data_IF_181333139250
#
_entry.id   IF_181333139250
#
_cell.length_a   1.000
_cell.length_b   1.000
_cell.length_c   1.000
_cell.angle_alpha   90.00
_cell.angle_beta   90.00
_cell.angle_gamma   90.00
#
_symmetry.space_group_name_H-M   'P 1'
#
loop_
_entity.id
_entity.type
_entity.pdbx_description
1 polymer ?
#
# COMPACT_ATOMS: atom_id res chain seq x y z
N UNK A 1 23.41 21.13 65.26
CA UNK A 1 24.01 20.62 66.04
C UNK A 1 25.51 19.82 65.75
N UNK A 2 26.59 21.05 65.31
CA UNK A 2 27.67 20.67 66.65
C UNK A 2 28.53 19.59 65.92
N UNK A 3 29.18 19.67 65.38
CA UNK A 3 31.30 19.43 65.61
C UNK A 3 31.29 18.32 65.95
N UNK A 4 32.30 18.00 65.30
CA UNK A 4 33.49 17.29 65.44
C UNK A 4 34.26 16.35 64.62
N UNK A 5 35.19 16.52 63.79
CA UNK A 5 36.81 16.48 64.20
C UNK A 5 37.30 16.63 63.33
N UNK A 6 38.40 17.80 63.37
CA UNK A 6 39.60 18.42 62.53
C UNK A 6 40.29 17.59 63.70
N UNK A 7 41.39 16.44 62.95
CA UNK A 7 42.68 16.04 63.57
C UNK A 7 43.28 14.60 63.08
N UNK A 8 44.02 15.12 62.42
CA UNK A 8 45.47 14.16 62.27
C UNK A 8 45.64 14.98 60.86
N UNK A 9 46.10 15.98 61.38
CA UNK A 9 47.61 16.37 60.35
C UNK A 9 48.72 16.16 60.95
N UNK A 10 50.24 15.91 60.25
CA UNK A 10 51.65 16.23 60.43
C UNK A 10 52.41 14.80 59.96
N UNK A 11 53.12 14.70 59.89
CA UNK A 11 54.44 14.00 59.74
C UNK A 11 54.57 12.84 59.07
N UNK A 12 55.28 13.32 57.20
CA UNK A 12 56.18 12.71 57.31
C UNK A 12 57.14 13.64 56.04
N UNK A 13 57.88 14.88 56.86
CA UNK A 13 58.78 15.20 55.89
C UNK A 13 60.24 14.23 55.83
N UNK A 14 60.33 13.62 54.93
CA UNK A 14 62.09 13.72 55.52
C UNK A 14 62.39 13.24 53.22
N UNK A 15 62.90 14.41 53.00
CA UNK A 15 64.15 14.44 52.27
C UNK A 15 65.60 14.03 52.18
N UNK A 16 65.65 13.49 51.25
CA UNK A 16 67.25 13.15 50.86
C UNK A 16 67.52 13.73 49.62
N UNK A 17 68.12 14.65 49.47
CA UNK A 17 69.38 15.57 48.55
C UNK A 17 70.42 14.92 47.44
N UNK A 18 70.44 15.46 46.68
CA UNK A 18 71.89 15.23 45.93
C UNK A 18 72.62 14.26 44.66
N UNK A 19 72.62 13.98 43.83
CA UNK A 19 73.41 14.44 42.90
C UNK A 19 73.58 14.93 41.74
N UNK A 20 73.91 15.84 41.35
CA UNK A 20 74.04 16.69 39.80
C UNK A 20 74.74 15.90 39.46
N UNK A 21 75.30 14.75 38.25
CA UNK A 21 75.95 14.82 37.31
C UNK A 21 76.03 15.16 35.71
N UNK A 22 76.51 16.19 35.49
CA UNK A 22 76.43 16.04 33.69
C UNK A 22 76.17 14.94 33.00
N UNK A 23 75.62 15.19 31.80
CA UNK A 23 75.15 14.35 30.54
C UNK A 23 76.02 14.85 29.93
N UNK A 24 77.23 13.72 29.60
CA UNK A 24 78.10 13.04 29.05
C UNK A 24 77.14 12.80 27.47
N UNK A 25 77.09 13.44 26.33
CA UNK A 25 77.15 12.42 24.85
C UNK A 25 76.83 11.47 24.70
N UNK A 26 76.23 10.82 24.56
CA UNK A 26 76.57 9.06 24.40
C UNK A 26 75.44 9.13 22.63
N UNK A 27 76.45 9.87 21.99
CA UNK A 27 75.65 8.87 20.29
C UNK A 27 75.23 7.92 20.43
N UNK A 28 74.08 7.51 20.19
CA UNK A 28 73.58 6.39 20.09
C UNK A 28 73.42 6.06 18.33
N UNK A 29 75.04 5.37 17.98
CA UNK A 29 74.44 4.87 16.60
C UNK A 29 73.62 3.81 16.91
N UNK A 30 72.33 3.92 16.41
CA UNK A 30 71.38 2.80 16.20
C UNK A 30 71.87 2.28 14.63
N UNK A 31 72.82 0.88 14.95
CA UNK A 31 72.84 0.02 14.08
C UNK A 31 71.62 -0.39 14.01
N UNK A 32 71.33 -0.53 12.98
CA UNK A 32 70.09 -1.02 12.45
C UNK A 32 70.58 -2.25 11.64
N UNK A 33 70.78 -3.34 13.31
CA UNK A 33 70.79 -4.89 12.34
C UNK A 33 69.80 -5.67 12.15
N UNK A 34 69.95 -5.02 10.61
CA UNK A 34 68.41 -5.94 10.15
C UNK A 34 69.05 -7.37 9.98
N UNK A 35 68.73 -8.00 10.98
CA UNK A 35 69.06 -9.90 11.19
C UNK A 35 67.70 -10.47 10.14
N UNK A 36 68.72 -10.54 9.08
CA UNK A 36 68.43 -11.20 7.86
C UNK A 36 67.96 -12.61 8.30
N UNK A 37 67.04 -13.24 8.47
CA UNK A 37 66.97 -15.07 8.88
C UNK A 37 66.87 -15.52 7.57
N UNK A 38 67.61 -16.22 7.49
CA UNK A 38 67.34 -17.03 6.43
C UNK A 38 67.04 -18.27 6.43
N UNK A 39 65.87 -19.09 6.10
CA UNK A 39 65.16 -19.87 6.13
C UNK A 39 65.71 -21.14 4.98
N UNK A 40 66.43 -22.36 5.37
CA UNK A 40 66.97 -23.05 4.66
C UNK A 40 65.24 -23.55 4.02
N UNK A 41 65.65 -24.46 2.64
CA UNK A 41 64.38 -25.18 1.84
C UNK A 41 63.93 -25.92 2.81
N UNK A 42 64.20 -27.14 3.46
CA UNK A 42 63.51 -27.62 4.15
C UNK A 42 62.71 -27.39 5.67
N UNK A 43 63.20 -26.16 6.15
CA UNK A 43 62.59 -25.75 6.79
C UNK A 43 61.03 -24.78 6.19
N UNK A 44 61.42 -24.07 5.06
CA UNK A 44 60.33 -23.75 4.24
C UNK A 44 59.24 -24.75 3.99
N UNK A 45 59.59 -26.15 3.99
CA UNK A 45 58.95 -27.14 3.46
C UNK A 45 58.16 -27.47 5.01
N UNK A 46 59.04 -28.19 5.39
CA UNK A 46 58.48 -28.41 6.90
C UNK A 46 57.72 -27.52 7.58
N UNK A 47 57.73 -25.94 7.74
CA UNK A 47 56.37 -24.89 7.86
C UNK A 47 55.55 -24.82 6.54
N UNK A 48 55.57 -25.27 5.76
CA UNK A 48 54.51 -25.10 4.50
C UNK A 48 54.26 -23.46 4.15
N UNK A 49 55.57 -23.03 4.11
CA UNK A 49 55.31 -21.98 3.87
C UNK A 49 55.36 -21.50 2.40
N UNK A 50 53.90 -20.84 1.89
CA UNK A 50 53.57 -20.18 0.67
C UNK A 50 54.03 -18.36 0.60
N UNK A 51 54.98 -18.56 -1.09
CA UNK A 51 55.28 -17.27 -0.96
C UNK A 51 53.98 -16.40 -1.95
N UNK A 52 53.30 -15.63 -1.65
CA UNK A 52 52.45 -14.92 -2.62
C UNK A 52 52.54 -13.62 -3.17
N UNK A 53 51.82 -12.71 -3.79
CA UNK A 53 51.78 -11.61 -4.20
C UNK A 53 50.82 -11.05 -3.97
N UNK A 54 51.10 -9.50 -2.93
CA UNK A 54 50.18 -8.80 -2.92
C UNK A 54 49.12 -8.18 -3.66
N UNK A 55 47.85 -8.35 -3.48
CA UNK A 55 47.42 -8.41 -4.53
C UNK A 55 46.14 -7.07 -3.93
N UNK A 56 45.76 -5.79 -4.77
CA UNK A 56 44.84 -5.26 -3.90
C UNK A 56 43.20 -5.46 -4.31
N UNK A 57 42.63 -5.52 -3.28
CA UNK A 57 41.36 -5.92 -2.95
C UNK A 57 40.59 -5.09 -2.26
N UNK A 58 39.87 -4.52 -3.66
CA UNK A 58 38.44 -3.52 -3.13
C UNK A 58 37.73 -4.32 -1.68
N UNK A 59 38.34 -3.75 -0.96
CA UNK A 59 36.96 -3.81 0.45
C UNK A 59 35.75 -3.33 0.44
N UNK A 60 34.63 -4.10 0.03
CA UNK A 60 33.56 -3.42 0.52
C UNK A 60 32.86 -3.36 1.48
N UNK A 61 32.46 -2.03 1.88
CA UNK A 61 32.32 -2.38 3.46
C UNK A 61 29.70 -2.61 3.17
N UNK A 62 29.21 -3.58 3.53
CA UNK A 62 28.18 -3.87 3.36
C UNK A 62 27.44 -3.45 4.93
N UNK A 63 26.62 -2.72 4.54
CA UNK A 63 25.18 -2.75 5.35
C UNK A 63 23.91 -3.34 5.33
N UNK A 64 24.16 -4.38 6.42
CA UNK A 64 23.32 -4.81 7.14
C UNK A 64 21.75 -4.74 7.47
N UNK A 65 21.28 -4.40 6.72
CA UNK A 65 19.77 -4.15 6.84
C UNK A 65 18.61 -5.11 6.61
N UNK A 66 17.61 -5.08 8.02
CA UNK A 66 16.44 -6.04 8.12
C UNK A 66 15.14 -5.16 7.20
N UNK A 67 14.65 -5.48 5.75
CA UNK A 67 13.52 -5.10 5.46
C UNK A 67 12.28 -6.12 4.89
N UNK A 68 11.34 -5.32 4.27
CA UNK A 68 10.43 -5.97 3.72
C UNK A 68 9.68 -5.59 2.27
N UNK A 69 9.69 -6.69 1.36
CA UNK A 69 9.18 -6.14 0.17
C UNK A 69 7.89 -5.67 0.60
N UNK A 70 7.52 -4.16 -0.10
CA UNK A 70 5.94 -4.30 0.25
C UNK A 70 5.32 -3.52 -1.47
N UNK A 71 3.92 -3.44 -1.18
CA UNK A 71 3.49 -3.16 -2.34
C UNK A 71 2.98 -1.28 -2.05
N UNK A 72 2.76 -0.65 -2.63
CA UNK A 72 2.72 0.92 -2.98
C UNK A 72 0.90 1.05 -2.48
N UNK A 73 0.36 1.75 -2.08
CA UNK A 73 -1.00 1.98 -2.16
C UNK A 73 -1.67 1.70 -2.63
N UNK A 74 -1.64 2.75 -3.84
CA UNK A 74 -2.34 2.52 -5.23
C UNK A 74 -2.13 1.23 -6.08
N UNK A 75 -1.34 0.69 -5.71
CA UNK A 75 -1.36 -1.11 -6.30
C UNK A 75 -1.73 -2.27 -5.22
N UNK A 76 -2.69 -1.65 -4.45
CA UNK A 76 -3.49 -2.57 -3.65
C UNK A 76 -5.22 -2.42 -4.21
N UNK A 77 -6.37 -3.19 -3.75
CA UNK A 77 -7.39 -3.13 -3.75
C UNK A 77 -7.74 -3.77 -3.02
N UNK A 78 -9.01 -2.65 -2.31
CA UNK A 78 -10.24 -3.44 -1.21
C UNK A 78 -11.18 -3.82 -1.94
N UNK A 79 -12.05 -4.82 -2.15
CA UNK A 79 -12.97 -4.99 -2.68
C UNK A 79 -14.09 -5.19 -1.72
N UNK A 80 -15.37 -4.08 -1.71
CA UNK A 80 -16.25 -4.07 -0.88
C UNK A 80 -17.73 -4.24 -1.55
N UNK A 81 -18.74 -4.78 -0.44
CA UNK A 81 -19.89 -4.96 -1.14
C UNK A 81 -20.81 -3.57 -1.24
N UNK A 82 -21.27 -2.87 -2.98
CA UNK A 82 -21.51 -2.17 -2.59
C UNK A 82 -23.31 -1.82 -2.19
N UNK A 83 -23.86 -3.37 -2.12
CA UNK A 83 -25.07 -3.59 -1.59
C UNK A 83 -25.22 -4.41 -0.81
N UNK A 84 -25.80 -4.69 0.73
CA UNK A 84 -25.71 -6.17 1.08
C UNK A 84 -26.38 -7.31 0.53
N UNK A 85 -26.14 -8.07 0.27
CA UNK A 85 -26.65 -9.43 -0.19
C UNK A 85 -26.13 -10.86 0.21
N UNK A 86 -26.77 -11.95 -0.01
CA UNK A 86 -26.04 -12.96 -0.27
C UNK A 86 -25.04 -13.72 -0.38
N UNK A 87 -23.97 -13.93 -0.66
CA UNK A 87 -22.93 -14.42 -1.78
C UNK A 87 -23.28 -16.31 -2.83
N UNK A 88 -23.28 -15.66 -3.58
CA UNK A 88 -24.07 -16.85 -4.84
C UNK A 88 -23.07 -17.97 -5.25
N UNK A 89 -21.83 -17.21 -5.63
CA UNK A 89 -21.03 -17.47 -6.55
C UNK A 89 -19.94 -16.56 -5.63
N UNK A 90 -18.72 -18.09 -5.75
CA UNK A 90 -17.52 -17.39 -5.08
C UNK A 90 -16.37 -18.08 -6.26
N UNK A 91 -15.73 -17.59 -7.49
CA UNK A 91 -14.89 -17.91 -8.20
C UNK A 91 -13.02 -17.97 -7.97
N UNK A 92 -12.82 -16.70 -6.62
CA UNK A 92 -11.53 -17.38 -6.90
C UNK A 92 -11.10 -17.28 -5.33
N UNK A 93 -9.60 -18.22 -5.11
CA UNK A 93 -9.19 -18.27 -4.22
C UNK A 93 -7.79 -17.49 -3.42
N UNK A 94 -7.46 -17.01 -2.64
CA UNK A 94 -5.78 -16.74 -2.33
C UNK A 94 -5.14 -17.31 -2.87
N UNK A 95 -4.18 -16.71 -3.75
CA UNK A 95 -2.69 -16.85 -4.79
C UNK A 95 -3.42 -16.28 -6.20
N UNK A 96 -4.80 -16.86 -6.75
CA UNK A 96 -4.69 -16.65 -8.26
C UNK A 96 -5.27 -14.89 -8.20
N UNK A 97 -4.34 -15.21 -9.68
CA UNK A 97 -4.15 -14.44 -10.51
C UNK A 97 -5.58 -13.49 -11.26
N UNK A 98 -5.55 -12.63 -11.06
CA UNK A 98 -7.49 -11.82 -11.53
C UNK A 98 -7.49 -10.72 -12.74
N UNK A 99 -7.76 -11.08 -13.63
CA UNK A 99 -7.93 -9.39 -14.57
C UNK A 99 -8.54 -8.31 -14.22
N UNK A 100 -8.37 -7.13 -14.72
CA UNK A 100 -9.41 -6.05 -14.05
C UNK A 100 -11.09 -6.65 -15.02
N UNK A 101 -11.65 -6.08 -14.51
CA UNK A 101 -13.39 -6.22 -15.02
C UNK A 101 -13.59 -7.82 -14.97
N UNK A 102 -13.12 -8.81 -14.48
CA UNK A 102 -13.17 -10.09 -14.13
C UNK A 102 -13.77 -9.82 -12.71
N UNK A 103 -14.89 -11.20 -13.02
CA UNK A 103 -16.15 -11.39 -12.01
C UNK A 103 -15.54 -12.24 -10.71
N UNK A 104 -15.50 -11.28 -9.57
CA UNK A 104 -14.65 -12.19 -8.59
C UNK A 104 -15.53 -13.10 -7.86
N UNK A 105 -17.28 -12.27 -7.14
CA UNK A 105 -18.22 -13.05 -6.76
C UNK A 105 -19.90 -12.55 -7.36
N UNK A 106 -20.96 -13.15 -6.60
CA UNK A 106 -22.11 -12.81 -7.29
C UNK A 106 -23.04 -13.05 -5.72
N UNK A 107 -23.22 -11.62 -5.72
CA UNK A 107 -24.46 -10.88 -4.45
C UNK A 107 -26.19 -11.35 -5.01
N UNK A 108 -26.36 -11.71 -4.48
CA UNK A 108 -28.01 -11.97 -4.16
C UNK A 108 -29.04 -11.18 -3.30
N UNK A 109 -29.46 -10.56 -3.67
CA UNK A 109 -31.01 -10.13 -2.83
C UNK A 109 -32.32 -9.23 -3.67
N UNK A 110 -32.90 -9.35 -2.76
CA UNK A 110 -34.00 -8.75 -3.35
C UNK A 110 -34.36 -7.63 -3.64
N UNK A 111 -33.89 -6.64 -2.63
CA UNK A 111 -33.72 -4.97 -2.83
C UNK A 111 -32.97 -4.78 -4.46
N UNK A 112 -32.02 -5.73 -4.96
CA UNK A 112 -31.56 -5.34 -6.15
C UNK A 112 -32.43 -5.69 -7.22
N UNK A 113 -33.56 -6.36 -7.15
CA UNK A 113 -34.77 -6.90 -8.10
C UNK A 113 -35.75 -5.53 -7.53
N UNK A 114 -35.92 -4.90 -6.42
CA UNK A 114 -37.24 -3.92 -6.42
C UNK A 114 -36.28 -2.75 -6.71
N UNK A 115 -35.18 -2.42 -6.94
CA UNK A 115 -34.49 -1.17 -7.42
C UNK A 115 -34.38 -1.20 -9.30
N UNK A 116 -34.17 -1.97 -9.38
CA UNK A 116 -34.30 -2.44 -10.65
C UNK A 116 -35.48 -2.16 -11.47
N UNK A 117 -36.66 -2.98 -10.87
CA UNK A 117 -38.02 -2.67 -11.09
C UNK A 117 -38.29 -1.54 -11.49
N UNK A 118 -38.35 -0.37 -10.01
CA UNK A 118 -38.85 1.14 -9.51
C UNK A 118 -38.14 1.49 -10.68
N UNK A 119 -36.54 1.85 -11.21
CA UNK A 119 -36.37 1.88 -12.19
C UNK A 119 -36.71 1.66 -13.91
N UNK A 120 -36.78 1.06 -14.09
CA UNK A 120 -37.88 0.65 -15.41
C UNK A 120 -39.16 1.18 -15.34
N UNK A 121 -40.09 0.91 -14.18
CA UNK A 121 -40.93 1.85 -13.99
C UNK A 121 -41.11 3.25 -14.26
N UNK A 122 -40.34 4.13 -13.51
CA UNK A 122 -39.85 5.37 -13.83
C UNK A 122 -39.59 6.00 -15.20
N UNK A 123 -38.95 5.17 -16.01
CA UNK A 123 -38.35 5.06 -17.62
C UNK A 123 -39.59 4.69 -18.40
N UNK A 124 -40.43 4.33 -18.27
CA UNK A 124 -42.22 4.13 -18.93
C UNK A 124 -42.49 5.12 -18.47
N UNK A 125 -42.83 5.88 -17.26
CA UNK A 125 -43.46 6.93 -16.86
C UNK A 125 -43.48 8.27 -17.43
N UNK A 126 -41.71 8.28 -17.57
CA UNK A 126 -41.20 9.24 -18.21
C UNK A 126 -41.43 9.48 -20.04
N UNK A 127 -41.51 8.59 -20.51
CA UNK A 127 -41.58 8.66 -21.88
C UNK A 127 -43.11 8.68 -22.00
N UNK A 128 -43.88 7.98 -21.43
CA UNK A 128 -45.46 8.87 -21.45
C UNK A 128 -45.48 10.15 -21.31
N UNK A 129 -44.92 10.68 -19.73
CA UNK A 129 -44.87 12.04 -19.77
C UNK A 129 -44.72 13.14 -20.53
N UNK A 130 -43.44 12.64 -21.37
CA UNK A 130 -43.18 13.41 -22.18
C UNK A 130 -43.72 13.62 -23.74
N UNK A 131 -44.49 12.60 -23.85
CA UNK A 131 -45.59 12.93 -25.06
C UNK A 131 -46.50 13.77 -24.87
N UNK A 132 -47.19 13.67 -23.42
CA UNK A 132 -48.33 14.39 -22.50
C UNK A 132 -47.73 15.56 -22.76
N UNK A 133 -46.33 15.89 -22.54
CA UNK A 133 -45.84 17.56 -22.08
C UNK A 133 -45.84 17.81 -23.50
N UNK A 134 -45.30 17.08 -24.35
CA UNK A 134 -45.24 17.86 -26.25
C UNK A 134 -46.76 17.83 -26.29
N UNK A 135 -47.62 16.98 -25.93
CA UNK A 135 -48.92 17.07 -26.25
C UNK A 135 -49.40 18.43 -25.74
N UNK A 136 -49.30 18.74 -24.91
CA UNK A 136 -50.06 20.08 -24.09
C UNK A 136 -48.99 21.50 -24.45
N UNK A 137 -47.57 21.59 -24.89
CA UNK A 137 -46.97 22.32 -25.45
C UNK A 137 -47.74 22.80 -26.86
N UNK A 138 -48.14 21.43 -27.51
CA UNK A 138 -48.35 22.17 -28.80
C UNK A 138 -49.81 22.97 -28.97
N UNK A 139 -50.61 22.55 -27.88
CA UNK A 139 -52.38 22.74 -27.12
C UNK A 139 -52.06 24.09 -27.05
N UNK A 140 -50.95 24.27 -26.04
CA UNK A 140 -50.69 25.73 -25.39
C UNK A 140 -50.15 26.80 -26.47
N UNK A 141 -49.62 26.78 -27.77
CA UNK A 141 -48.94 27.19 -28.69
C UNK A 141 -49.96 27.61 -29.32
N UNK A 142 -50.94 27.04 -29.48
CA UNK A 142 -52.53 27.06 -30.55
C UNK A 142 -53.16 28.15 -28.98
N UNK A 143 -52.96 28.69 -28.17
CA UNK A 143 -54.06 28.46 -27.66
C UNK A 143 -54.97 28.37 -26.65
N UNK A 144 -54.71 26.73 -26.92
CA UNK A 144 -56.09 25.68 -26.75
C UNK A 144 -56.16 25.70 -25.32
N UNK A 145 -55.20 25.68 -24.15
CA UNK A 145 -55.25 25.21 -22.80
C UNK A 145 -54.75 26.41 -22.04
N UNK A 146 -55.00 26.33 -20.99
CA UNK A 146 -54.44 27.46 -20.14
C UNK A 146 -53.02 27.00 -19.56
N UNK A 147 -52.32 28.33 -19.23
CA UNK A 147 -50.92 28.19 -18.85
C UNK A 147 -50.80 27.44 -17.30
N UNK A 148 -51.40 28.05 -16.71
CA UNK A 148 -51.62 26.70 -15.33
C UNK A 148 -51.70 25.35 -15.60
N UNK A 149 -52.22 24.82 -16.61
CA UNK A 149 -52.38 23.48 -17.08
C UNK A 149 -50.93 23.38 -17.92
N UNK A 150 -50.14 23.99 -18.97
CA UNK A 150 -49.10 23.34 -18.88
C UNK A 150 -48.19 24.14 -18.35
N UNK A 151 -48.00 24.21 -17.43
CA UNK A 151 -47.05 24.04 -16.47
C UNK A 151 -47.30 23.20 -14.96
N UNK A 152 -48.43 23.38 -14.69
CA UNK A 152 -48.43 21.68 -13.95
C UNK A 152 -47.78 20.52 -14.96
N UNK A 153 -48.05 20.49 -16.05
CA UNK A 153 -47.60 19.15 -17.10
C UNK A 153 -45.79 19.33 -16.97
N UNK A 154 -45.53 20.55 -16.92
CA UNK A 154 -43.90 20.43 -17.22
C UNK A 154 -43.44 20.00 -15.49
N UNK A 155 -44.30 20.37 -14.81
CA UNK A 155 -43.84 20.07 -12.95
C UNK A 155 -44.12 18.79 -13.15
N UNK A 156 -44.69 18.39 -13.56
CA UNK A 156 -45.10 16.52 -13.36
C UNK A 156 -44.19 15.98 -14.14
N UNK A 157 -43.88 16.22 -15.29
CA UNK A 157 -42.56 15.85 -16.46
C UNK A 157 -41.35 15.98 -15.83
N UNK A 158 -40.93 17.12 -15.13
CA UNK A 158 -39.37 17.45 -14.52
C UNK A 158 -39.71 16.48 -13.51
N UNK A 159 -40.67 15.89 -12.55
CA UNK A 159 -40.37 15.41 -11.22
C UNK A 159 -39.63 14.09 -11.73
N UNK A 160 -40.78 13.22 -12.34
CA UNK A 160 -40.57 11.85 -13.07
C UNK A 160 -39.02 11.61 -13.52
N UNK A 161 -38.84 12.43 -14.30
CA UNK A 161 -37.30 12.77 -15.26
C UNK A 161 -35.88 12.93 -13.47
N UNK A 162 -36.45 13.99 -12.75
CA UNK A 162 -35.56 14.00 -11.50
C UNK A 162 -35.44 12.55 -11.16
N UNK A 163 -36.57 11.24 -10.34
CA UNK A 163 -36.76 10.20 -9.87
C UNK A 163 -36.12 9.37 -11.06
N UNK A 164 -35.85 9.19 -12.40
CA UNK A 164 -35.12 8.38 -13.05
C UNK A 164 -33.54 8.53 -12.47
N UNK A 165 -33.43 9.90 -12.75
CA UNK A 165 -31.76 10.40 -12.87
C UNK A 165 -31.08 9.38 -11.41
N UNK A 166 -32.34 10.12 -10.44
CA UNK A 166 -31.55 9.05 -9.10
C UNK A 166 -31.27 8.05 -8.99
N UNK A 167 -32.19 7.46 -9.47
CA UNK A 167 -32.18 6.03 -9.70
C UNK A 167 -31.26 5.50 -10.30
N UNK A 168 -30.91 6.01 -11.58
CA UNK A 168 -29.80 5.75 -12.07
C UNK A 168 -28.60 5.89 -11.39
N UNK A 169 -28.42 6.69 -10.54
CA UNK A 169 -26.88 6.91 -10.15
C UNK A 169 -26.81 5.92 -9.35
N UNK A 170 -28.19 5.68 -8.03
CA UNK A 170 -28.55 4.81 -7.06
C UNK A 170 -27.96 2.74 -7.79
N UNK A 171 -28.27 2.88 -9.03
CA UNK A 171 -27.87 1.47 -9.75
C UNK A 171 -26.47 1.23 -10.36
N UNK A 172 -25.98 2.63 -10.92
CA UNK A 172 -24.70 2.86 -11.17
C UNK A 172 -23.55 2.35 -10.32
N UNK A 173 -23.63 2.93 -9.19
CA UNK A 173 -23.18 3.40 -7.57
C UNK A 173 -22.63 1.84 -6.97
N UNK A 174 -24.39 0.90 -7.15
CA UNK A 174 -24.36 -0.03 -6.98
C UNK A 174 -23.26 -1.72 -7.58
N UNK A 175 -23.46 -0.66 -8.58
CA UNK A 175 -22.22 -1.49 -10.05
C UNK A 175 -23.26 -2.36 -10.99
N UNK A 176 -24.05 -1.81 -11.22
CA UNK A 176 -25.49 -2.49 -12.40
C UNK A 176 -24.87 -1.50 -13.37
N UNK A 177 -25.35 -2.08 -14.59
CA UNK A 177 -25.17 -1.81 -15.88
C UNK A 177 -26.54 -1.58 -16.48
N UNK A 178 -26.45 -0.09 -16.40
CA UNK A 178 -27.81 0.04 -17.15
C UNK A 178 -28.15 -0.53 -18.70
N UNK A 179 -27.72 -0.34 -19.35
CA UNK A 179 -27.50 -1.10 -20.63
C UNK A 179 -28.46 -2.26 -20.52
N UNK A 180 -27.31 -3.39 -19.66
CA UNK A 180 -28.06 -4.76 -19.25
C UNK A 180 -29.57 -4.85 -18.93
N UNK A 181 -29.93 -4.04 -18.09
CA UNK A 181 -30.87 -3.99 -17.37
C UNK A 181 -32.26 -3.19 -18.48
N UNK A 182 -31.79 -2.06 -19.30
CA UNK A 182 -32.44 -1.74 -20.35
C UNK A 182 -32.98 -3.16 -21.10
N UNK A 183 -31.64 -3.88 -21.86
CA UNK A 183 -31.90 -5.01 -23.03
C UNK A 183 -32.16 -6.22 -22.37
N UNK A 184 -32.00 -6.72 -21.61
CA UNK A 184 -32.21 -7.64 -20.83
C UNK A 184 -32.97 -8.24 -19.57
N UNK A 185 -33.56 -6.85 -19.24
CA UNK A 185 -34.26 -6.82 -17.92
C UNK A 185 -33.69 -7.16 -16.83
N UNK A 186 -34.63 -7.04 -15.65
CA UNK A 186 -33.83 -7.13 -14.05
C UNK A 186 -32.84 -8.64 -14.22
N UNK A 187 -31.91 -7.69 -13.69
CA UNK A 187 -30.74 -8.80 -13.50
C UNK A 187 -30.87 -9.26 -11.55
N UNK A 188 -31.34 -10.74 -11.51
CA UNK A 188 -31.62 -11.41 -9.84
C UNK A 188 -29.69 -11.01 -9.01
N UNK A 189 -28.56 -11.15 -9.96
CA UNK A 189 -27.38 -11.37 -8.99
C UNK A 189 -26.84 -9.66 -8.84
N UNK A 190 -26.31 -9.04 -8.35
CA UNK A 190 -24.81 -8.41 -8.54
C UNK A 190 -23.32 -8.88 -8.62
N UNK A 191 -22.87 -8.87 -9.96
CA UNK A 191 -21.93 -9.31 -9.88
C UNK A 191 -20.72 -8.48 -9.47
N UNK A 192 -20.05 -8.73 -8.66
CA UNK A 192 -18.81 -7.98 -8.11
C UNK A 192 -17.66 -8.48 -8.98
N UNK A 193 -16.60 -7.56 -9.69
CA UNK A 193 -15.75 -7.26 -10.60
C UNK A 193 -14.20 -6.80 -10.10
N UNK A 194 -13.36 -7.12 -10.17
CA UNK A 194 -12.10 -6.69 -9.77
C UNK A 194 -11.82 -5.06 -10.74
N UNK A 195 -11.36 -4.16 -9.55
CA UNK A 195 -11.08 -2.71 -9.88
C UNK A 195 -9.71 -2.32 -10.86
N UNK A 196 -8.81 -4.03 -10.22
CA UNK A 196 -7.42 -3.95 -10.82
C UNK A 196 -7.38 -5.33 -11.71
N UNK A 197 -5.75 -5.46 -12.38
CA UNK A 197 -5.39 -6.70 -12.53
C UNK A 197 -4.26 -6.74 -11.67
N UNK A 198 -4.49 -8.29 -11.12
CA UNK A 198 -3.09 -8.21 -9.60
C UNK A 198 -3.65 -10.02 -8.89
N UNK A 199 -2.85 -10.11 -8.14
CA UNK A 199 -3.23 -11.38 -7.26
C UNK A 199 -4.07 -10.86 -6.03
N UNK A 200 -4.79 -12.01 -5.90
CA UNK A 200 -5.71 -12.03 -4.19
C UNK A 200 -5.09 -12.45 -3.22
N UNK A 201 -4.89 -11.62 -2.48
CA UNK A 201 -4.64 -11.63 -1.60
C UNK A 201 -5.30 -12.60 0.25
N UNK A 202 -6.41 -11.92 0.00
CA UNK A 202 -7.17 -12.34 1.03
C UNK A 202 -8.82 -12.75 0.05
N UNK A 203 -9.05 -13.52 0.68
CA UNK A 203 -11.03 -13.74 0.17
C UNK A 203 -11.81 -13.95 2.09
N UNK A 204 -12.66 -12.93 1.82
CA UNK A 204 -12.76 -12.58 3.53
C UNK A 204 -14.31 -13.08 3.50
N UNK A 205 -15.14 -13.94 2.13
CA UNK A 205 -16.36 -14.39 1.85
C UNK A 205 -16.08 -15.54 1.37
N UNK A 206 -17.11 -16.42 1.57
CA UNK A 206 -17.71 -17.82 1.16
C UNK A 206 -19.25 -18.17 0.88
N UNK A 207 -19.21 -19.46 -0.11
CA UNK A 207 -20.69 -19.41 -0.69
C UNK A 207 -21.65 -20.06 0.61
N UNK A 208 -22.79 -18.50 0.73
CA UNK A 208 -24.29 -18.86 1.66
C UNK A 208 -23.87 -17.65 2.58
N UNK A 209 -22.19 -16.99 2.45
CA UNK A 209 -22.60 -16.11 3.62
C UNK A 209 -23.43 -14.69 3.17
N UNK A 210 -24.22 -14.23 4.25
CA UNK A 210 -24.52 -12.56 4.04
C UNK A 210 -23.38 -11.63 4.41
N UNK A 211 -23.68 -10.95 3.65
CA UNK A 211 -22.60 -9.60 3.51
C UNK A 211 -23.23 -8.32 3.51
N UNK A 212 -23.20 -7.30 4.37
CA UNK A 212 -23.29 -5.95 4.95
C UNK A 212 -22.64 -4.92 3.34
N UNK A 213 -24.05 -4.01 3.47
CA UNK A 213 -23.20 -2.66 2.69
C UNK A 213 -21.94 -2.50 3.63
N UNK A 214 -20.48 -2.13 2.51
CA UNK A 214 -19.36 -1.77 2.85
C UNK A 214 -18.21 -2.74 3.25
N UNK A 215 -18.82 -4.19 3.44
CA UNK A 215 -18.32 -5.23 4.09
C UNK A 215 -17.15 -5.63 2.89
N UNK A 216 -15.98 -6.26 3.20
CA UNK A 216 -14.99 -6.16 2.35
C UNK A 216 -14.91 -7.58 2.10
N UNK A 217 -15.11 -8.06 0.83
CA UNK A 217 -15.22 -9.22 0.11
C UNK A 217 -13.36 -9.83 -0.29
N UNK A 218 -12.75 -8.97 -0.73
CA UNK A 218 -11.79 -9.71 -1.28
C UNK A 218 -10.68 -8.29 -1.02
N UNK A 219 -8.74 -8.68 -1.30
CA UNK A 219 -8.07 -8.02 -1.28
C UNK A 219 -7.16 -8.22 -2.35
N UNK A 220 -6.88 -7.60 -2.77
CA UNK A 220 -6.06 -7.53 -4.36
C UNK A 220 -4.45 -7.00 -4.56
N UNK A 221 -3.48 -7.33 -4.77
CA UNK A 221 -2.29 -6.70 -5.05
C UNK A 221 -2.20 -6.43 -6.34
N UNK A 222 -1.25 -5.07 -6.79
CA UNK A 222 -1.31 -5.59 -7.90
C UNK A 222 0.87 -5.26 -8.12
N UNK A 223 1.66 -6.80 -8.21
CA UNK A 223 3.15 -6.60 -8.02
C UNK A 223 3.66 -6.40 -9.05
N UNK A 224 3.37 -5.62 -9.89
CA UNK A 224 4.01 -5.03 -10.42
C UNK A 224 5.31 -3.71 -10.74
N UNK A 225 4.84 -3.13 -9.69
CA UNK A 225 5.68 -2.20 -8.74
C UNK A 225 5.65 -2.77 -7.55
N UNK A 226 7.19 -3.65 -7.01
CA UNK A 226 7.29 -3.35 -5.68
C UNK A 226 8.62 -2.54 -5.22
N UNK A 227 8.60 -2.03 -3.99
CA UNK A 227 9.03 -1.34 -2.92
C UNK A 227 10.22 -2.34 -2.23
N UNK A 228 10.77 -1.98 -1.98
CA UNK A 228 11.62 -2.46 -0.89
C UNK A 228 11.96 -1.27 0.47
N UNK A 229 11.44 -1.82 1.61
CA UNK A 229 11.54 -0.63 2.57
C UNK A 229 13.04 -1.56 3.74
N UNK A 230 13.73 -0.61 4.19
CA UNK A 230 14.21 -0.89 4.45
C UNK A 230 14.96 -0.38 5.63
N UNK A 231 14.84 -1.29 6.98
CA UNK A 231 15.25 -0.50 8.01
C UNK A 231 16.74 -0.37 8.51
N UNK A 232 16.91 0.55 8.45
CA UNK A 232 18.65 0.80 8.53
C UNK A 232 18.62 1.35 9.84
N UNK A 233 19.92 1.23 10.53
CA UNK A 233 20.17 1.51 11.83
C UNK A 233 20.87 2.77 12.21
N UNK A 234 20.37 3.38 13.53
CA UNK A 234 21.00 4.98 12.87
C UNK A 234 22.26 5.21 13.35
N UNK A 235 23.55 4.49 13.38
CA UNK A 235 24.94 3.94 13.40
C UNK A 235 25.32 3.98 11.62
N UNK A 236 24.38 3.87 10.73
CA UNK A 236 24.36 3.27 9.25
C UNK A 236 23.87 4.35 8.71
N UNK A 237 23.23 5.44 9.29
CA UNK A 237 22.02 6.40 8.32
C UNK A 237 23.48 7.20 7.72
N UNK A 238 24.06 7.70 7.74
CA UNK A 238 25.30 8.64 6.97
C UNK A 238 26.04 7.54 5.93
N UNK A 239 26.08 6.39 6.43
CA UNK A 239 26.80 5.88 4.78
C UNK A 239 25.54 5.54 3.44
N UNK A 240 24.56 5.62 4.20
CA UNK A 240 23.15 5.35 2.72
C UNK A 240 23.18 6.37 1.98
N UNK A 241 23.60 6.09 0.76
CA UNK A 241 23.13 7.39 -0.48
C UNK A 241 22.57 6.84 -1.58
N UNK A 242 21.45 8.14 -1.79
CA UNK A 242 20.68 7.38 -2.80
C UNK A 242 21.22 6.88 -4.26
N UNK A 243 20.53 6.46 -4.83
CA UNK A 243 21.13 5.21 -5.94
C UNK A 243 22.31 4.36 -5.84
N UNK A 244 22.39 4.10 -4.05
CA UNK A 244 23.28 3.01 -4.03
C UNK A 244 23.07 1.52 -4.69
N UNK A 245 23.26 0.75 -4.73
CA UNK A 245 23.15 -1.24 -5.52
C UNK A 245 22.60 -1.59 -3.73
N UNK A 246 21.59 -2.48 -4.24
CA UNK A 246 20.95 -3.51 -3.02
C UNK A 246 21.25 -4.43 -3.83
#
# INVERSE_FOLDING_TARGET
MKYTIYLVLIFFVFSCSSKQENPSEIENEASSSSSEFELTKDQIDLAKIKLGKAEINVIQNYIECVGMVDVPPQNRATISAPLGGVVSVVNFYPGDYVKKGEALCRLQNELYIQLQSDYLNALNQVDFLQNEFNRKQKLFEANAISEKDFLNQKVVFNQEKIKVNALEEKLKRAGFNLNQIQEKGIQPYLQISSPISGYITEVKVNLGKQVNQGETLYELIDNSHLHLELNVYQKDINAVKPKQVI
#
